data_IF_845184783301
#
_entry.id   IF_845184783301
#
_cell.length_a   1.000
_cell.length_b   1.000
_cell.length_c   1.000
_cell.angle_alpha   90.00
_cell.angle_beta   90.00
_cell.angle_gamma   90.00
#
_symmetry.space_group_name_H-M   'P 1'
#
loop_
_entity.id
_entity.type
_entity.pdbx_description
1 polymer ?
#
# COMPACT_ATOMS: atom_id res chain seq x y z
N UNK A 1 30.58 -16.22 12.63
CA UNK A 1 29.51 -15.60 11.35
C UNK A 1 27.90 -15.34 11.72
N UNK A 2 27.80 -14.14 11.96
CA UNK A 2 26.63 -13.85 12.08
C UNK A 2 26.12 -13.17 11.11
N UNK A 3 25.04 -14.40 10.54
CA UNK A 3 24.39 -13.88 9.18
C UNK A 3 23.31 -12.99 10.03
N UNK A 4 23.82 -11.78 9.15
CA UNK A 4 22.48 -10.83 9.01
C UNK A 4 21.07 -10.72 8.34
N UNK A 5 20.36 -10.76 9.03
CA UNK A 5 18.87 -11.21 8.47
C UNK A 5 18.95 -10.14 6.88
N UNK A 6 18.92 -11.37 6.19
CA UNK A 6 18.73 -10.19 4.44
C UNK A 6 17.34 -9.13 4.53
N UNK A 7 17.88 -8.72 4.94
CA UNK A 7 16.62 -7.43 4.94
C UNK A 7 15.87 -6.87 3.93
N UNK A 8 14.98 -8.12 3.29
CA UNK A 8 13.83 -7.75 2.39
C UNK A 8 13.07 -8.26 2.46
N UNK A 9 12.32 -7.80 3.42
CA UNK A 9 10.44 -8.40 3.48
C UNK A 9 9.98 -6.80 4.03
N UNK A 10 9.55 -6.37 2.77
CA UNK A 10 8.60 -5.36 2.45
C UNK A 10 7.11 -5.67 2.82
N UNK A 11 6.06 -4.91 3.03
CA UNK A 11 4.82 -5.42 3.33
C UNK A 11 4.35 -5.71 1.85
N UNK A 12 3.03 -6.63 2.66
CA UNK A 12 2.68 -7.58 1.92
C UNK A 12 1.22 -7.03 1.36
N UNK A 13 0.89 -7.22 0.51
CA UNK A 13 -0.73 -6.73 -0.20
C UNK A 13 -1.70 -8.17 0.25
N UNK A 14 -2.57 -9.10 1.02
CA UNK A 14 -3.02 -10.25 0.16
C UNK A 14 -4.34 -10.28 0.42
N UNK A 15 -4.94 -9.07 0.71
CA UNK A 15 -6.57 -8.90 0.71
C UNK A 15 -7.00 -7.61 0.05
N UNK A 16 -7.34 -8.21 -1.25
CA UNK A 16 -7.86 -7.22 -1.85
C UNK A 16 -9.11 -6.96 -2.31
N UNK A 17 -10.64 -7.05 -1.44
CA UNK A 17 -11.72 -6.90 -2.15
C UNK A 17 -12.57 -5.57 -2.65
N UNK A 18 -13.40 -6.03 -3.29
CA UNK A 18 -14.02 -4.79 -4.14
C UNK A 18 -15.52 -5.39 -4.07
N UNK A 19 -16.52 -4.79 -4.02
CA UNK A 19 -18.05 -5.02 -3.91
C UNK A 19 -18.32 -3.71 -4.96
N UNK A 20 -17.54 -3.19 -5.86
CA UNK A 20 -18.06 -1.99 -6.73
C UNK A 20 -18.72 -0.74 -6.32
N UNK A 21 -18.53 -0.87 -4.97
CA UNK A 21 -18.88 0.54 -4.50
C UNK A 21 -17.91 0.92 -3.43
N UNK A 22 -16.94 -0.10 -2.83
CA UNK A 22 -16.06 0.01 -1.95
C UNK A 22 -14.82 -0.88 -2.13
N UNK A 23 -13.62 -0.87 -1.52
CA UNK A 23 -12.83 -1.06 -1.72
C UNK A 23 -11.81 -1.23 -0.39
N UNK A 24 -11.99 -2.57 0.00
CA UNK A 24 -10.92 -2.80 0.90
C UNK A 24 -9.88 -3.74 0.60
N UNK A 25 -8.88 -2.88 1.45
CA UNK A 25 -7.22 -2.90 0.70
C UNK A 25 -6.01 -3.52 2.53
N UNK A 26 -5.96 -4.28 2.56
CA UNK A 26 -5.11 -4.69 3.74
C UNK A 26 -4.02 -5.07 3.01
N UNK A 27 -2.87 -3.93 4.04
CA UNK A 27 -1.43 -3.68 4.00
C UNK A 27 -1.03 -4.37 5.16
N UNK A 28 -0.40 -5.24 5.07
CA UNK A 28 0.83 -6.30 6.22
C UNK A 28 1.93 -5.92 6.22
N UNK A 29 2.13 -4.81 7.32
CA UNK A 29 3.46 -4.70 7.66
C UNK A 29 4.33 -5.74 8.43
N UNK A 30 3.86 -6.71 9.08
CA UNK A 30 4.50 -7.51 10.04
C UNK A 30 5.79 -7.92 9.21
N UNK A 31 6.15 -8.01 8.25
CA UNK A 31 7.33 -8.49 7.85
C UNK A 31 8.24 -7.12 7.62
N UNK A 32 8.05 -6.06 7.76
CA UNK A 32 8.57 -4.87 7.72
C UNK A 32 9.29 -3.95 8.79
N UNK A 33 10.35 -4.59 8.95
CA UNK A 33 11.47 -4.64 10.10
C UNK A 33 11.04 -2.78 10.77
N UNK A 34 11.20 -2.05 9.35
CA UNK A 34 11.22 -0.59 9.83
C UNK A 34 9.56 0.14 9.56
N UNK A 35 8.48 -0.83 9.87
CA UNK A 35 7.56 -0.03 10.22
C UNK A 35 7.12 -0.39 11.20
N UNK A 36 6.59 1.27 12.10
CA UNK A 36 6.06 1.34 13.53
C UNK A 36 5.62 0.17 14.53
N UNK A 37 6.46 -0.50 15.40
CA UNK A 37 5.78 -1.18 16.06
C UNK A 37 4.37 -1.59 16.74
N UNK A 38 3.64 -0.76 16.52
CA UNK A 38 2.30 -0.15 16.97
C UNK A 38 0.98 -1.18 15.49
N UNK A 39 1.53 -1.06 14.79
CA UNK A 39 0.25 -1.21 14.07
C UNK A 39 0.82 -2.44 12.81
N UNK A 40 0.66 -3.68 13.02
CA UNK A 40 1.29 -4.74 11.87
C UNK A 40 0.56 -4.61 10.25
N UNK A 41 -0.72 -3.91 10.83
CA UNK A 41 -1.57 -4.46 9.69
C UNK A 41 -2.50 -2.92 9.33
N UNK A 42 -2.66 -2.21 8.16
CA UNK A 42 -3.27 -1.44 7.84
C UNK A 42 -4.09 -1.74 6.86
N UNK A 43 -5.36 -1.37 7.51
CA UNK A 43 -6.90 -1.53 6.07
C UNK A 43 -7.40 -0.06 5.97
N UNK A 44 -7.63 -0.33 4.54
CA UNK A 44 -8.09 1.18 3.91
C UNK A 44 -9.14 0.66 3.47
N UNK A 45 -10.20 1.19 3.75
CA UNK A 45 -11.74 1.13 3.02
C UNK A 45 -11.90 2.12 2.61
N UNK A 46 -12.17 2.06 1.18
CA UNK A 46 -11.83 3.49 -0.03
C UNK A 46 -13.10 3.05 -0.86
N UNK A 47 -13.24 4.22 -1.43
CA UNK A 47 -14.35 4.04 -2.51
C UNK A 47 -14.18 4.54 -3.99
N UNK A 48 -12.48 4.85 -3.94
CA UNK A 48 -11.48 4.68 -5.38
C UNK A 48 -10.62 4.46 -5.39
N UNK A 49 -9.79 3.80 -6.68
CA UNK A 49 -8.82 3.44 -6.70
C UNK A 49 -7.83 4.56 -8.11
N UNK A 50 -6.90 5.13 -8.16
CA UNK A 50 -6.53 5.66 -9.50
C UNK A 50 -5.31 4.92 -9.28
N UNK A 51 -4.55 4.72 -10.73
CA UNK A 51 -3.18 4.76 -11.36
C UNK A 51 -2.58 6.48 -11.26
N UNK A 52 -1.70 6.73 -10.54
CA UNK A 52 -1.37 8.38 -11.08
C UNK A 52 0.46 7.99 -11.51
N UNK A 53 0.80 8.52 -12.73
CA UNK A 53 1.98 8.57 -12.98
C UNK A 53 2.69 9.37 -12.12
N UNK A 54 3.90 8.83 -11.32
CA UNK A 54 4.49 9.85 -10.43
C UNK A 54 5.40 10.51 -10.68
N UNK A 55 6.03 10.02 -11.91
CA UNK A 55 7.44 10.19 -12.69
C UNK A 55 7.81 9.48 -14.02
N UNK A 56 9.03 10.32 -14.88
CA UNK A 56 9.17 8.97 -15.79
C UNK A 56 9.29 7.65 -15.36
N UNK A 57 9.96 7.36 -14.00
CA UNK A 57 10.47 5.98 -14.00
C UNK A 57 8.94 5.18 -13.04
N UNK A 58 8.52 5.83 -12.56
CA UNK A 58 7.21 5.24 -11.53
C UNK A 58 5.98 5.58 -11.40
N UNK A 59 4.98 4.62 -11.05
CA UNK A 59 3.57 4.63 -11.41
C UNK A 59 3.36 4.08 -9.87
N UNK A 60 1.96 5.34 -9.38
CA UNK A 60 1.37 4.76 -7.79
C UNK A 60 0.48 4.78 -7.92
N UNK A 61 -0.13 3.41 -7.38
CA UNK A 61 -1.54 2.68 -7.09
C UNK A 61 -2.14 3.87 -6.04
N UNK A 62 -3.23 4.71 -5.82
CA UNK A 62 -3.64 5.80 -5.10
C UNK A 62 -4.97 5.14 -4.99
N UNK A 63 -5.35 5.33 -3.46
CA UNK A 63 -7.09 4.98 -2.97
C UNK A 63 -7.31 6.70 -2.52
N UNK A 64 -8.36 6.56 -2.79
CA UNK A 64 -9.10 8.06 -1.86
C UNK A 64 -10.28 8.07 -1.79
N UNK A 65 -10.93 8.63 -1.24
CA UNK A 65 -12.48 8.76 -0.39
C UNK A 65 -12.60 7.76 0.83
N UNK A 66 -11.56 7.63 1.20
CA UNK A 66 -11.43 6.25 2.10
C UNK A 66 -11.84 6.70 3.71
N UNK A 67 -12.40 5.89 4.46
CA UNK A 67 -12.59 5.98 6.20
C UNK A 67 -11.97 6.73 6.86
N UNK A 68 -12.01 7.05 7.69
CA UNK A 68 -11.00 8.13 8.79
C UNK A 68 -9.88 8.64 8.03
N UNK A 69 -9.97 9.00 6.64
CA UNK A 69 -9.39 10.08 5.77
C UNK A 69 -9.72 10.71 5.34
N UNK A 70 -9.21 12.59 4.97
CA UNK A 70 -9.68 13.39 4.27
C UNK A 70 -10.39 12.86 3.09
N UNK A 71 -11.87 13.74 2.44
CA UNK A 71 -12.11 13.09 0.95
C UNK A 71 -11.52 13.22 -0.05
N UNK A 72 -10.52 14.57 0.01
CA UNK A 72 -9.37 14.60 -0.86
C UNK A 72 -8.21 14.05 -0.85
N UNK A 73 -8.13 13.34 -0.02
CA UNK A 73 -6.68 12.89 0.42
C UNK A 73 -6.49 11.52 -0.93
N UNK A 74 -5.01 11.84 -1.42
CA UNK A 74 -5.00 10.65 -2.45
C UNK A 74 -3.57 10.13 -1.46
N UNK A 75 -3.88 8.64 -0.96
CA UNK A 75 -3.30 7.55 -0.08
C UNK A 75 -2.33 6.74 -1.27
N UNK A 76 -0.91 6.96 -1.56
CA UNK A 76 -0.42 6.34 -2.23
C UNK A 76 0.26 4.71 -1.40
N UNK A 77 -0.52 3.67 -1.76
CA UNK A 77 -0.26 2.54 -1.23
C UNK A 77 0.59 1.62 -1.77
N UNK A 78 0.89 2.10 -3.02
CA UNK A 78 2.14 0.96 -3.97
C UNK A 78 2.66 1.78 -4.77
N UNK A 79 4.37 1.54 -4.88
CA UNK A 79 4.59 1.99 -6.34
C UNK A 79 5.69 0.79 -6.77
N UNK A 80 5.15 1.24 -8.35
CA UNK A 80 6.12 0.13 -9.03
C UNK A 80 6.76 0.86 -10.41
N UNK A 81 7.95 0.39 -10.44
CA UNK A 81 8.81 0.81 -11.87
C UNK A 81 7.93 0.67 -12.71
N UNK A 82 7.65 1.42 -14.11
CA UNK A 82 7.21 1.32 -15.85
C UNK A 82 7.69 0.14 -15.89
N UNK A 83 8.86 0.18 -15.79
CA UNK A 83 9.74 -0.79 -16.99
C UNK A 83 9.29 -2.53 -16.35
N UNK A 84 9.10 -2.17 -14.76
CA UNK A 84 8.65 -3.96 -14.49
C UNK A 84 7.00 -4.13 -14.74
N UNK A 85 6.28 -3.81 -15.56
CA UNK A 85 4.88 -3.68 -16.28
C UNK A 85 4.48 -3.57 -17.59
#
# INVERSE_FOLDING_TARGET
MIISPTMDSGSVIHDVISNGKEIKWIVDNSRDTWYPNNKDKTEYVCKSIRIHERDSEFIDVQLSKCENYKEDEQLSIITFFKEKL
#
